data_IF_926650366148
#
_entry.id   IF_926650366148
#
_cell.length_a   1.000
_cell.length_b   1.000
_cell.length_c   1.000
_cell.angle_alpha   90.00
_cell.angle_beta   90.00
_cell.angle_gamma   90.00
#
_symmetry.space_group_name_H-M   'P 1'
#
loop_
_entity.id
_entity.type
_entity.pdbx_description
1 polymer ?
#
# COMPACT_ATOMS: atom_id res chain seq x y z
N UNK A 1 -5.23 9.48 13.22
CA UNK A 1 -4.52 8.72 12.58
C UNK A 1 -6.02 6.99 13.06
N UNK A 2 -5.99 7.03 14.13
CA UNK A 2 -7.03 5.79 13.96
C UNK A 2 -7.98 5.95 13.30
N UNK A 3 -8.55 7.01 12.86
CA UNK A 3 -9.85 6.83 11.92
C UNK A 3 -9.64 6.89 10.51
N UNK A 4 -8.13 7.45 10.01
CA UNK A 4 -7.64 6.82 8.48
C UNK A 4 -7.43 5.26 8.42
N UNK A 5 -6.55 4.87 9.68
CA UNK A 5 -6.18 3.36 9.63
C UNK A 5 -7.84 2.68 9.68
N UNK A 6 -9.11 2.60 10.46
CA UNK A 6 -10.18 2.22 10.34
C UNK A 6 -10.94 2.33 9.41
N UNK A 7 -10.97 3.41 8.39
CA UNK A 7 -11.59 3.63 6.85
C UNK A 7 -10.57 2.70 5.89
N UNK A 8 -9.38 3.03 6.11
CA UNK A 8 -8.67 1.89 5.37
C UNK A 8 -9.24 0.37 5.45
N UNK A 9 -9.18 -0.06 6.63
CA UNK A 9 -9.43 -1.36 7.15
C UNK A 9 -10.64 -1.76 6.42
N UNK A 10 -11.78 -0.88 6.63
CA UNK A 10 -13.44 -1.04 6.22
C UNK A 10 -13.24 -1.56 4.55
N UNK A 11 -12.98 -0.41 3.97
CA UNK A 11 -13.03 -0.67 2.52
C UNK A 11 -11.49 -2.06 2.52
N UNK A 12 -10.99 -2.26 2.78
CA UNK A 12 -9.92 -3.77 2.44
C UNK A 12 -10.82 -4.86 2.81
N UNK A 13 -11.45 -5.15 4.10
CA UNK A 13 -11.91 -5.58 4.69
C UNK A 13 -13.49 -6.14 3.29
N UNK A 14 -13.74 -5.24 2.72
CA UNK A 14 -14.77 -5.25 1.65
C UNK A 14 -14.21 -6.11 0.21
N UNK A 15 -13.26 -5.67 0.46
CA UNK A 15 -12.60 -5.90 -1.02
C UNK A 15 -11.85 -7.43 -0.71
N UNK A 16 -11.12 -7.51 0.09
CA UNK A 16 -10.06 -9.19 0.32
C UNK A 16 -10.60 -9.79 1.63
N UNK A 17 -10.45 -10.96 0.99
CA UNK A 17 -10.82 -12.42 2.52
C UNK A 17 -9.13 -11.98 3.50
N UNK A 18 -8.58 -11.46 3.68
CA UNK A 18 -7.32 -11.41 4.34
C UNK A 18 -7.16 -9.75 4.18
N UNK A 19 -6.93 -8.98 5.71
CA UNK A 19 -6.27 -7.91 5.50
C UNK A 19 -4.81 -7.44 6.92
N UNK A 20 -4.44 -7.39 6.77
CA UNK A 20 -3.56 -7.71 7.63
C UNK A 20 -2.40 -6.60 8.12
N UNK A 21 -2.41 -6.07 8.80
CA UNK A 21 -2.00 -4.41 9.34
C UNK A 21 -0.21 -5.02 9.87
N UNK A 22 0.53 -4.60 9.53
CA UNK A 22 2.06 -4.06 9.81
C UNK A 22 2.49 -3.13 10.87
N UNK A 23 2.47 -3.17 11.84
CA UNK A 23 3.04 -2.16 12.69
C UNK A 23 4.46 -2.59 13.45
N UNK A 24 5.15 -1.49 14.05
CA UNK A 24 5.80 -1.34 14.95
C UNK A 24 5.92 -2.03 16.43
N UNK A 25 4.80 -1.58 16.46
CA UNK A 25 4.32 -1.20 18.35
C UNK A 25 2.88 -1.77 18.01
N UNK A 26 2.73 -3.47 18.29
CA UNK A 26 1.56 -4.50 18.15
C UNK A 26 0.54 -3.78 18.93
N UNK A 27 1.01 -3.63 20.68
CA UNK A 27 -0.02 -3.73 21.82
C UNK A 27 -1.11 -2.25 21.39
N UNK A 28 -0.88 -1.38 20.80
CA UNK A 28 -1.71 -0.10 20.53
C UNK A 28 -2.81 -0.49 19.80
N UNK A 29 -2.98 -1.83 19.36
CA UNK A 29 -3.89 -2.54 18.48
C UNK A 29 -4.05 -3.34 19.39
N UNK A 30 -3.93 -3.76 20.64
CA UNK A 30 -4.82 -5.03 21.30
C UNK A 30 -6.10 -5.35 21.40
N UNK A 31 -7.08 -4.04 21.34
CA UNK A 31 -8.17 -4.40 21.59
C UNK A 31 -9.07 -3.92 19.80
N UNK A 32 -8.49 -4.43 18.66
CA UNK A 32 -8.81 -4.40 17.66
C UNK A 32 -9.49 -5.57 16.85
N UNK A 33 -10.22 -7.05 16.33
CA UNK A 33 -10.58 -6.83 15.62
C UNK A 33 -9.86 -7.03 14.47
N UNK A 34 -8.37 -6.80 14.41
CA UNK A 34 -7.51 -7.16 13.08
C UNK A 34 -6.53 -8.00 13.14
N UNK A 35 -6.28 -8.56 11.85
CA UNK A 35 -4.42 -9.47 12.21
C UNK A 35 -3.39 -8.85 12.09
N UNK A 36 -2.92 -8.37 13.17
CA UNK A 36 -1.86 -7.30 13.19
C UNK A 36 -0.31 -8.30 13.50
N UNK A 37 0.46 -8.04 12.89
CA UNK A 37 2.00 -8.33 13.07
C UNK A 37 2.72 -7.52 12.99
N UNK A 38 3.80 -7.57 13.74
CA UNK A 38 5.02 -7.28 13.40
C UNK A 38 6.70 -6.98 12.44
N UNK A 39 7.04 -6.23 12.08
CA UNK A 39 8.40 -6.37 11.24
C UNK A 39 9.18 -7.91 12.13
N UNK A 40 9.16 -9.16 10.69
CA UNK A 40 10.24 -9.69 11.01
C UNK A 40 11.25 -9.43 10.79
N UNK A 41 11.83 -8.61 10.14
CA UNK A 41 13.39 -7.87 9.96
C UNK A 41 13.37 -6.85 10.81
N UNK A 42 14.03 -6.37 11.73
CA UNK A 42 13.58 -5.55 12.25
C UNK A 42 14.67 -4.10 12.00
N UNK A 43 14.39 -3.50 10.62
CA UNK A 43 14.97 -2.34 10.24
C UNK A 43 14.04 -1.42 10.14
N UNK A 44 13.07 -0.76 10.59
CA UNK A 44 12.20 0.11 10.86
C UNK A 44 12.36 0.77 9.10
N UNK A 45 11.57 0.11 8.65
CA UNK A 45 11.70 0.86 7.09
C UNK A 45 10.27 0.22 6.20
N UNK A 46 9.80 0.73 5.42
CA UNK A 46 8.89 0.15 4.28
C UNK A 46 8.98 -0.81 3.52
N UNK A 47 10.26 -0.90 3.34
CA UNK A 47 10.52 -2.21 2.87
C UNK A 47 10.67 -3.51 3.50
N UNK A 48 10.64 -3.66 5.26
CA UNK A 48 10.36 -4.50 6.07
C UNK A 48 9.12 -4.87 6.14
N UNK A 49 8.58 -3.52 6.38
CA UNK A 49 6.70 -3.78 6.58
C UNK A 49 6.26 -4.27 5.33
N UNK A 50 6.73 -4.24 4.06
CA UNK A 50 6.09 -5.22 2.48
C UNK A 50 6.67 -6.36 2.84
N UNK A 51 8.01 -6.52 3.30
CA UNK A 51 8.49 -8.11 3.80
C UNK A 51 7.52 -8.99 4.81
N UNK A 52 7.29 -8.05 5.58
CA UNK A 52 6.78 -9.19 6.93
C UNK A 52 4.91 -9.68 6.61
N UNK A 53 4.49 -7.95 5.73
CA UNK A 53 3.36 -8.34 4.96
C UNK A 53 3.32 -9.10 4.15
N UNK A 54 3.92 -9.74 3.26
CA UNK A 54 3.94 -10.55 2.20
C UNK A 54 4.41 -12.38 3.01
N UNK A 55 5.08 -11.99 3.99
CA UNK A 55 5.31 -13.87 4.89
C UNK A 55 4.29 -13.95 5.16
N UNK A 56 3.93 -13.29 5.98
CA UNK A 56 2.36 -13.88 6.51
C UNK A 56 1.16 -13.74 5.77
N UNK A 57 1.24 -13.17 4.94
CA UNK A 57 -0.13 -13.35 3.70
C UNK A 57 -0.56 -14.79 3.41
N UNK A 58 -1.95 -15.40 3.24
CA UNK A 58 -2.11 -16.60 2.94
C UNK A 58 -2.11 -16.55 1.30
N UNK A 59 -2.37 -15.42 0.55
CA UNK A 59 -2.19 -15.61 -0.98
C UNK A 59 -1.08 -15.57 -1.51
N UNK A 60 -1.21 -15.96 -2.74
CA UNK A 60 0.17 -15.58 -3.56
C UNK A 60 0.35 -13.92 -3.78
N UNK A 61 -0.57 -12.93 -3.83
CA UNK A 61 0.39 -11.72 -3.88
C UNK A 61 -0.32 -11.00 -3.08
N UNK A 62 -0.50 -9.75 -2.85
CA UNK A 62 -0.74 -8.65 -1.68
C UNK A 62 -0.99 -7.48 -2.27
N UNK A 63 -2.04 -6.88 -1.79
CA UNK A 63 -2.13 -5.58 -2.59
C UNK A 63 -1.44 -4.70 -1.10
N UNK A 64 -0.49 -3.59 -1.23
CA UNK A 64 0.23 -3.06 0.12
C UNK A 64 -0.39 -1.18 -0.29
N UNK A 65 -0.68 -0.79 0.88
CA UNK A 65 -1.42 1.03 1.00
C UNK A 65 -0.63 1.29 2.59
N UNK A 66 -0.13 2.39 2.54
CA UNK A 66 0.30 2.96 3.93
C UNK A 66 -1.01 3.20 4.42
N UNK A 67 -0.77 3.50 5.92
CA UNK A 67 -1.82 3.86 6.77
C UNK A 67 -2.19 5.14 7.04
N UNK A 68 -1.18 5.88 6.35
CA UNK A 68 -1.58 7.58 6.22
C UNK A 68 -2.48 8.00 5.12
N UNK A 69 -2.92 7.40 4.46
CA UNK A 69 -3.83 7.47 3.30
C UNK A 69 -4.95 7.34 3.14
N UNK A 70 -5.55 8.92 3.64
CA UNK A 70 -7.04 8.74 3.78
C UNK A 70 -7.82 8.81 2.39
N UNK A 71 -7.11 8.68 1.29
CA UNK A 71 -8.10 9.09 -0.09
C UNK A 71 -8.34 7.96 -0.43
N UNK A 72 -7.53 6.20 0.10
CA UNK A 72 -7.81 5.26 -0.83
C UNK A 72 -8.71 5.15 -1.66
N UNK A 73 -8.76 4.62 -2.79
CA UNK A 73 -9.92 4.51 -3.68
C UNK A 73 -10.65 3.20 -4.06
N UNK A 74 -11.32 2.51 -3.98
CA UNK A 74 -11.87 1.44 -4.05
C UNK A 74 -11.31 1.05 -5.65
N UNK A 75 -11.97 1.82 -6.80
CA UNK A 75 -12.08 1.73 -8.01
C UNK A 75 -10.57 1.66 -8.22
N UNK A 76 -9.76 2.20 -7.95
CA UNK A 76 -8.22 1.92 -8.26
C UNK A 76 -7.47 0.81 -7.36
N UNK A 77 -7.98 0.49 -6.08
CA UNK A 77 -7.59 -0.79 -5.65
C UNK A 77 -7.97 -1.88 -6.60
N UNK A 78 -9.20 -2.47 -6.99
CA UNK A 78 -9.87 -3.08 -8.17
C UNK A 78 -8.85 -3.29 -9.56
N UNK A 79 -8.50 -1.85 -10.22
CA UNK A 79 -8.13 -2.13 -10.99
C UNK A 79 -6.82 -2.77 -11.51
N UNK A 80 -5.72 -2.40 -9.73
CA UNK A 80 -4.35 -2.50 -9.96
C UNK A 80 -4.72 -4.43 -9.57
N UNK A 81 -5.27 -4.98 -8.14
CA UNK A 81 -5.62 -5.93 -8.09
C UNK A 81 -6.18 -6.89 -9.60
N UNK A 82 -7.03 -6.61 -9.93
CA UNK A 82 -7.79 -7.11 -11.18
C UNK A 82 -6.47 -6.79 -12.73
N UNK A 83 -5.33 -6.45 -12.61
CA UNK A 83 -4.03 -6.39 -13.44
C UNK A 83 -3.29 -7.38 -13.14
N UNK A 84 -3.78 -8.01 -12.04
CA UNK A 84 -2.39 -9.27 -11.77
C UNK A 84 -2.60 -10.06 -12.84
N UNK A 85 -1.47 -10.44 -13.47
CA UNK A 85 -1.40 -11.48 -14.45
C UNK A 85 -0.18 -12.25 -14.45
N UNK A 86 0.13 -13.65 -15.01
CA UNK A 86 1.30 -14.41 -15.29
C UNK A 86 2.17 -14.02 -15.62
N UNK A 87 3.65 -14.00 -14.67
CA UNK A 87 4.91 -13.40 -15.42
C UNK A 87 5.13 -11.88 -14.95
N UNK A 88 4.25 -11.33 -13.97
CA UNK A 88 4.85 -10.37 -13.08
C UNK A 88 4.50 -10.75 -12.17
N UNK A 89 5.56 -9.92 -11.50
CA UNK A 89 6.05 -10.03 -9.68
C UNK A 89 5.51 -8.80 -8.95
N UNK A 90 5.13 -7.65 -9.87
CA UNK A 90 5.23 -6.40 -9.25
C UNK A 90 3.76 -5.58 -10.48
N UNK A 91 2.94 -5.17 -9.48
CA UNK A 91 1.80 -4.51 -9.86
C UNK A 91 1.55 -3.28 -9.66
N UNK A 92 2.49 -2.08 -10.26
CA UNK A 92 2.61 -0.57 -9.72
C UNK A 92 2.02 0.56 -10.46
N UNK A 93 1.55 1.50 -9.82
CA UNK A 93 1.08 2.68 -10.12
C UNK A 93 2.19 3.58 -10.91
N UNK A 94 2.76 4.09 -11.91
CA UNK A 94 3.56 5.38 -12.30
C UNK A 94 2.76 6.84 -12.46
N UNK A 95 3.02 7.67 -12.02
CA UNK A 95 2.74 9.41 -11.79
C UNK A 95 3.55 9.88 -12.59
N UNK A 96 3.38 10.97 -12.79
CA UNK A 96 4.26 11.74 -13.02
C UNK A 96 5.21 12.24 -11.91
N UNK A 97 5.52 11.58 -10.78
CA UNK A 97 6.34 12.03 -9.70
C UNK A 97 7.15 10.78 -9.74
N UNK A 98 6.76 9.49 -10.38
CA UNK A 98 7.62 8.07 -10.71
C UNK A 98 6.66 6.58 -10.04
N UNK A 99 6.95 6.11 -9.78
CA UNK A 99 6.50 4.75 -9.27
C UNK A 99 5.95 4.87 -7.72
N UNK A 100 4.45 4.58 -7.47
CA UNK A 100 4.11 4.39 -6.32
C UNK A 100 4.01 3.27 -5.14
N UNK A 101 5.27 2.46 -4.22
CA UNK A 101 5.50 1.60 -4.12
C UNK A 101 4.40 1.17 -2.95
N UNK A 102 3.59 2.07 -2.68
CA UNK A 102 3.12 1.91 -1.42
C UNK A 102 1.64 2.10 -1.77
N UNK A 103 1.00 1.72 -3.09
CA UNK A 103 -0.03 1.70 -3.70
C UNK A 103 0.07 0.78 -4.67
N UNK A 104 0.71 -0.61 -4.92
CA UNK A 104 1.10 -1.49 -5.77
C UNK A 104 0.61 -3.07 -4.89
N UNK A 105 0.29 -3.71 -5.91
CA UNK A 105 0.56 -5.46 -6.01
C UNK A 105 1.52 -6.19 -5.99
N UNK A 106 2.08 -6.71 -5.03
CA UNK A 106 3.12 -7.51 -4.99
C UNK A 106 3.03 -8.93 -4.81
N UNK A 107 3.75 -10.10 -5.73
CA UNK A 107 4.18 -11.46 -5.16
C UNK A 107 4.81 -11.48 -4.27
N UNK A 108 4.01 -12.73 -3.75
CA UNK A 108 5.25 -13.40 -2.81
C UNK A 108 6.64 -14.35 -2.97
N UNK A 109 6.89 -14.16 -4.51
CA UNK A 109 8.23 -14.60 -5.10
C UNK A 109 9.24 -12.85 -4.77
N UNK A 110 8.57 -12.19 -4.39
CA UNK A 110 9.26 -10.95 -4.04
C UNK A 110 10.59 -11.29 -2.62
N UNK A 111 9.72 -11.81 -1.66
CA UNK A 111 10.53 -12.11 -0.67
C UNK A 111 11.80 -12.14 -0.40
N UNK A 112 12.09 -12.68 -1.58
CA UNK A 112 14.20 -13.27 -1.38
C UNK A 112 14.83 -12.02 -1.52
N UNK A 113 14.25 -11.49 -2.94
CA UNK A 113 14.30 -9.93 -3.51
C UNK A 113 14.76 -9.00 -2.16
N UNK A 114 13.31 -9.00 -1.30
CA UNK A 114 13.50 -7.95 -0.38
C UNK A 114 14.74 -8.30 0.72
N UNK A 115 14.69 -9.51 0.99
CA UNK A 115 15.68 -10.32 2.03
C UNK A 115 16.83 -9.79 1.99
N UNK A 116 16.99 -10.14 0.49
CA UNK A 116 18.63 -9.71 0.02
C UNK A 116 19.17 -8.05 0.00
N UNK A 117 17.86 -7.87 -0.48
CA UNK A 117 17.90 -5.71 -0.26
C UNK A 117 18.17 -5.15 1.27
N UNK A 118 17.49 -6.03 1.61
CA UNK A 118 17.64 -5.54 3.44
C UNK A 118 18.83 -5.86 4.01
N UNK A 119 19.64 -6.88 3.63
CA UNK A 119 21.01 -7.82 4.13
C UNK A 119 21.82 -6.83 3.90
N UNK A 120 21.37 -5.78 2.54
CA UNK A 120 22.60 -5.47 1.75
C UNK A 120 21.89 -3.78 2.11
N UNK A 121 21.57 -3.44 3.37
CA UNK A 121 20.85 -1.91 3.25
C UNK A 121 20.46 -1.25 2.87
N UNK A 122 19.72 -1.94 1.29
CA UNK A 122 18.86 -0.94 0.46
C UNK A 122 17.75 -1.32 1.26
N UNK A 123 16.87 0.06 1.49
CA UNK A 123 15.96 0.08 2.33
C UNK A 123 14.96 0.71 1.16
N UNK A 124 14.87 0.99 -0.16
CA UNK A 124 14.11 1.66 -0.90
C UNK A 124 13.32 0.73 -1.72
N UNK A 125 11.97 0.85 -1.60
CA UNK A 125 11.65 -0.49 -2.24
C UNK A 125 11.65 -0.44 -3.63
N UNK A 126 11.69 0.84 -4.83
CA UNK A 126 11.70 0.79 -5.83
C UNK A 126 13.52 0.03 -6.45
N UNK A 127 13.92 -0.10 -5.85
CA UNK A 127 15.18 -0.80 -5.46
C UNK A 127 15.37 -2.41 -5.88
N UNK A 128 14.60 -3.27 -5.38
CA UNK A 128 14.87 -4.55 -4.99
C UNK A 128 13.77 -5.35 -5.94
N UNK A 129 12.92 -4.63 -7.20
CA UNK A 129 11.89 -5.52 -8.06
C UNK A 129 13.27 -5.29 -9.08
N UNK A 130 12.61 -6.72 -9.84
CA UNK A 130 13.52 -6.65 -11.54
C UNK A 130 12.19 -5.64 -12.71
N UNK A 131 13.40 -5.26 -13.46
CA UNK A 131 12.04 -4.21 -14.38
C UNK A 131 11.11 -5.36 -15.28
N UNK A 132 11.66 -6.47 -16.03
CA UNK A 132 11.26 -7.24 -16.41
C UNK A 132 9.84 -7.72 -16.03
N UNK A 133 9.78 -7.98 -14.67
CA UNK A 133 8.69 -8.40 -13.95
C UNK A 133 7.41 -7.73 -13.45
N UNK A 134 7.73 -6.46 -13.54
CA UNK A 134 6.92 -4.92 -12.83
C UNK A 134 5.95 -4.55 -14.36
N UNK A 135 4.92 -4.53 -13.89
CA UNK A 135 3.74 -4.33 -14.82
C UNK A 135 3.61 -2.79 -14.45
N UNK A 136 3.65 -1.79 -14.92
CA UNK A 136 3.40 0.15 -14.74
C UNK A 136 2.23 -0.13 -15.20
N UNK A 137 1.27 0.66 -14.40
CA UNK A 137 -0.22 1.14 -14.61
C UNK A 137 -0.24 2.81 -14.71
N UNK A 138 -0.02 2.62 -16.15
CA UNK A 138 1.17 4.59 -16.36
C UNK A 138 -1.13 5.44 -15.67
N UNK A 139 -0.32 6.61 -15.60
CA UNK A 139 -1.01 7.62 -14.90
C UNK A 139 -2.55 8.11 -15.70
N UNK A 140 -2.69 8.36 -17.01
CA UNK A 140 -3.69 8.34 -17.78
C UNK A 140 -4.94 7.30 -17.52
N UNK A 141 -4.26 6.12 -17.12
CA UNK A 141 -5.38 4.83 -16.44
C UNK A 141 -5.90 5.19 -15.29
N UNK A 142 -5.43 5.61 -14.41
CA UNK A 142 -5.20 6.00 -12.73
C UNK A 142 -6.38 7.27 -12.82
N UNK A 143 -5.84 8.55 -14.02
CA UNK A 143 -6.80 9.73 -13.87
C UNK A 143 -8.06 9.31 -14.21
N UNK A 144 -8.35 8.18 -15.11
CA UNK A 144 -9.50 7.97 -15.29
C UNK A 144 -10.63 7.25 -13.97
N UNK A 145 -9.97 6.81 -13.19
CA UNK A 145 -10.48 6.04 -12.01
C UNK A 145 -10.51 7.17 -10.73
N UNK A 146 -9.50 7.75 -10.80
CA UNK A 146 -9.43 9.57 -9.42
C UNK A 146 -8.80 10.24 -10.43
N UNK A 147 -9.86 11.30 -11.14
CA UNK A 147 -9.26 12.68 -12.00
C UNK A 147 -8.71 13.19 -11.13
N UNK A 148 -8.76 13.87 -9.86
CA UNK A 148 -7.91 14.60 -8.81
C UNK A 148 -6.81 13.85 -8.21
N UNK A 149 -6.43 12.02 -8.43
CA UNK A 149 -5.20 11.73 -7.89
C UNK A 149 -4.94 11.71 -6.67
N UNK A 150 -6.00 11.73 -5.88
CA UNK A 150 -6.30 11.82 -4.59
C UNK A 150 -5.70 10.75 -3.58
N UNK A 151 -5.97 9.25 -4.56
CA UNK A 151 -5.34 8.03 -3.73
C UNK A 151 -3.94 8.00 -3.55
N UNK A 152 -2.85 8.88 -3.48
CA UNK A 152 -1.55 8.74 -3.66
C UNK A 152 -1.47 9.70 -2.75
N UNK A 153 -2.19 10.83 -1.76
CA UNK A 153 -2.27 12.06 -0.94
C UNK A 153 -2.02 10.86 0.37
N UNK A 154 -0.71 11.42 0.98
CA UNK A 154 -0.52 10.92 2.27
C UNK A 154 -0.58 11.94 3.19
N UNK A 155 -1.06 12.02 4.45
CA UNK A 155 -0.99 12.63 5.48
C UNK A 155 0.21 12.54 6.99
N UNK A 156 1.31 13.40 6.34
CA UNK A 156 2.48 13.32 7.15
C UNK A 156 2.59 14.43 8.05
N UNK A 157 1.95 15.60 7.89
CA UNK A 157 2.41 16.63 8.76
C UNK A 157 0.66 17.26 9.09
N UNK A 158 0.34 17.86 10.11
CA UNK A 158 -0.45 18.01 10.72
C UNK A 158 -1.03 19.46 10.13
N UNK A 159 -0.37 20.28 8.86
CA UNK A 159 -0.31 20.83 7.43
C UNK A 159 -1.53 19.82 6.60
N UNK A 160 -1.06 18.90 6.31
CA UNK A 160 -1.71 17.42 5.55
C UNK A 160 -2.97 16.85 5.98
N UNK A 161 -2.69 17.15 7.15
CA UNK A 161 -4.23 16.95 7.77
C UNK A 161 -5.32 17.92 7.59
N UNK A 162 -5.20 19.15 7.96
CA UNK A 162 -5.78 20.25 7.32
C UNK A 162 -6.70 20.33 5.88
N UNK A 163 -5.35 20.06 5.25
CA UNK A 163 -5.78 20.08 3.35
C UNK A 163 -6.09 18.91 3.03
N UNK A 164 -6.55 17.86 3.81
CA UNK A 164 -7.03 16.31 4.02
C UNK A 164 -8.48 16.80 4.33
N UNK A 165 -8.65 17.43 5.59
CA UNK A 165 -10.06 17.79 5.79
C UNK A 165 -11.34 18.71 4.47
N UNK A 166 -10.37 19.92 4.35
CA UNK A 166 -10.98 20.72 3.16
C UNK A 166 -11.00 19.90 1.78
N UNK A 167 -9.99 18.87 1.57
CA UNK A 167 -10.69 17.98 0.50
C UNK A 167 -11.99 16.88 0.99
N UNK A 168 -11.71 16.36 1.73
CA UNK A 168 -12.92 15.41 2.32
C UNK A 168 -14.60 16.36 2.32
N UNK A 169 -14.12 17.74 2.89
CA UNK A 169 -15.34 18.70 2.74
C UNK A 169 -16.06 18.72 1.10
N UNK A 170 -14.91 19.06 0.17
CA UNK A 170 -15.74 19.32 -0.66
C UNK A 170 -16.28 18.23 -1.69
N UNK A 171 -16.30 17.26 -0.90
CA UNK A 171 -16.98 15.97 -1.76
C UNK A 171 -18.74 15.76 -0.33
N UNK A 172 -18.99 16.67 -0.37
CA UNK A 172 -20.13 16.62 0.62
C UNK A 172 -21.11 17.64 -0.03
N UNK A 173 -20.19 18.55 -0.64
CA UNK A 173 -21.36 19.83 -1.46
C UNK A 173 -22.07 19.48 -3.59
N UNK A 174 -21.27 18.41 -3.28
CA UNK A 174 -21.84 18.03 -4.88
C UNK A 174 -23.00 17.02 -4.73
#
# INVERSE_FOLDING_TARGET
DEMILETIYELFSSLFKEVIIVVNEPREFAGWDMTVVTDIIPSKCALAGLHSGLFYASYPYAYVTACDTPFVKRSVVEYIVGSIKSGYEVIIPRTDDGLEPLYAAYSKACIPLIEKSLENNIFMIKKFFRKKKVLEIPVDKLKLLDPEMRFIFNVNTPQDFEKAKTMANLKNTE
#
